data_IF_842113222459
#
_entry.id   IF_842113222459
#
_cell.length_a   1.000
_cell.length_b   1.000
_cell.length_c   1.000
_cell.angle_alpha   90.00
_cell.angle_beta   90.00
_cell.angle_gamma   90.00
#
_symmetry.space_group_name_H-M   'P 1'
#
loop_
_entity.id
_entity.type
_entity.pdbx_description
1 polymer ?
#
# COMPACT_ATOMS: atom_id res chain seq x y z
N UNK A 1 -16.45 -2.85 26.81
CA UNK A 1 -15.17 -2.16 25.90
C UNK A 1 -14.40 -3.31 25.22
N UNK A 2 -14.55 -3.73 23.74
CA UNK A 2 -13.74 -4.39 23.26
C UNK A 2 -12.01 -3.85 23.30
N UNK A 3 -10.90 -4.57 23.55
CA UNK A 3 -9.50 -4.37 23.63
C UNK A 3 -9.01 -3.28 22.50
N UNK A 4 -8.42 -2.24 22.44
CA UNK A 4 -8.28 -1.97 20.93
C UNK A 4 -6.98 -2.93 20.64
N UNK A 5 -7.37 -3.48 19.79
CA UNK A 5 -6.49 -3.78 18.88
C UNK A 5 -5.63 -3.28 17.25
N UNK A 6 -4.46 -3.66 17.49
CA UNK A 6 -3.57 -3.07 15.64
C UNK A 6 -3.10 -4.09 15.00
N UNK A 7 -4.01 -4.26 14.14
CA UNK A 7 -3.65 -5.22 12.84
C UNK A 7 -2.31 -5.14 12.30
N UNK A 8 -1.11 -5.79 12.43
CA UNK A 8 -0.29 -6.37 11.26
C UNK A 8 -0.25 -7.11 10.38
N UNK A 9 0.08 -6.06 8.72
CA UNK A 9 0.47 -7.44 7.81
C UNK A 9 1.66 -6.92 7.54
N UNK A 10 2.19 -8.24 6.76
CA UNK A 10 3.91 -8.20 6.85
C UNK A 10 3.64 -8.73 5.01
N UNK A 11 4.43 -8.14 4.42
CA UNK A 11 4.18 -8.70 2.53
C UNK A 11 6.00 -8.46 2.23
N UNK A 12 7.29 -9.10 2.40
CA UNK A 12 8.34 -8.75 2.19
C UNK A 12 8.76 -8.73 0.80
N UNK A 13 7.77 -9.06 0.05
CA UNK A 13 7.94 -9.50 -1.20
C UNK A 13 9.83 -9.87 -2.30
N UNK A 14 10.43 -10.77 -1.30
CA UNK A 14 11.48 -11.25 -1.90
C UNK A 14 11.66 -11.55 -2.90
N UNK A 15 10.72 -11.66 -4.02
CA UNK A 15 11.01 -12.09 -5.40
C UNK A 15 10.82 -10.48 -6.01
N UNK A 16 10.74 -9.44 -5.74
CA UNK A 16 10.53 -8.40 -5.87
C UNK A 16 11.75 -7.52 -5.85
N UNK A 17 12.82 -7.91 -6.80
CA UNK A 17 14.13 -7.65 -6.37
C UNK A 17 14.85 -6.69 -8.06
N UNK A 18 15.89 -5.80 -7.23
CA UNK A 18 16.53 -4.40 -8.35
C UNK A 18 17.44 -5.05 -8.01
N UNK A 19 18.76 -4.26 -8.47
CA UNK A 19 19.93 -4.34 -8.37
C UNK A 19 20.57 -4.29 -7.20
N UNK A 20 21.70 -4.71 -6.80
CA UNK A 20 22.60 -4.68 -5.68
C UNK A 20 22.77 -4.23 -4.72
N UNK A 21 22.55 -2.92 -5.19
CA UNK A 21 23.09 -1.89 -4.27
C UNK A 21 21.13 -0.42 -4.25
N UNK A 22 20.95 -1.40 -4.60
CA UNK A 22 18.99 -0.53 -4.72
C UNK A 22 18.36 -0.28 -3.56
N UNK A 23 18.17 1.09 -2.80
CA UNK A 23 17.60 1.50 -1.46
C UNK A 23 16.43 0.85 -1.68
N UNK A 24 15.49 0.31 -2.83
CA UNK A 24 14.26 -0.34 -2.46
C UNK A 24 14.45 -1.84 -2.54
N UNK A 25 15.06 -2.44 -1.27
CA UNK A 25 15.43 -3.77 -1.56
C UNK A 25 14.70 -4.47 -0.48
N UNK A 26 14.28 -6.05 -0.47
CA UNK A 26 13.33 -6.93 0.36
C UNK A 26 14.24 -6.82 1.97
N UNK A 27 15.72 -6.44 1.77
CA UNK A 27 16.61 -6.55 3.53
C UNK A 27 15.55 -5.30 4.29
N UNK A 28 15.63 -4.31 3.67
CA UNK A 28 14.47 -3.60 3.89
C UNK A 28 13.61 -3.85 5.63
N UNK A 29 12.83 -4.67 4.53
CA UNK A 29 11.54 -5.16 5.53
C UNK A 29 11.78 -6.01 6.45
N UNK A 30 12.78 -7.76 5.83
CA UNK A 30 13.15 -8.54 6.50
C UNK A 30 14.07 -8.24 8.01
N UNK A 31 14.98 -6.86 7.74
CA UNK A 31 15.40 -6.55 9.19
C UNK A 31 14.25 -5.85 9.84
N UNK A 32 13.57 -4.89 9.44
CA UNK A 32 12.51 -4.33 10.08
C UNK A 32 11.52 -5.61 11.03
N UNK A 33 11.00 -6.19 10.02
CA UNK A 33 10.29 -7.69 11.02
C UNK A 33 10.93 -8.25 11.44
N UNK A 34 12.12 -8.75 11.98
CA UNK A 34 13.25 -8.96 12.65
C UNK A 34 13.13 -8.56 13.73
N UNK A 35 13.16 -7.17 13.63
CA UNK A 35 13.21 -6.26 14.90
C UNK A 35 11.87 -5.99 15.66
N UNK A 36 10.73 -6.04 14.93
CA UNK A 36 9.40 -6.27 15.54
C UNK A 36 9.29 -7.71 16.30
N UNK A 37 10.10 -8.92 15.57
CA UNK A 37 9.62 -10.42 16.23
C UNK A 37 10.68 -10.30 17.56
N UNK A 38 11.64 -9.43 17.31
CA UNK A 38 12.55 -9.79 18.46
C UNK A 38 12.22 -8.55 19.95
N UNK A 39 11.14 -7.27 19.01
CA UNK A 39 10.71 -6.80 20.36
C UNK A 39 9.77 -7.67 21.58
N UNK A 40 9.60 -8.43 21.03
CA UNK A 40 8.12 -9.35 21.33
C UNK A 40 6.79 -8.78 21.31
N UNK A 41 6.64 -7.71 20.34
CA UNK A 41 5.49 -6.98 20.32
C UNK A 41 4.50 -8.01 20.41
N UNK A 42 4.82 -9.00 19.49
CA UNK A 42 3.92 -9.78 18.65
C UNK A 42 3.33 -10.88 19.38
N UNK A 43 3.78 -10.86 20.45
CA UNK A 43 3.29 -11.64 21.64
C UNK A 43 2.01 -10.88 22.41
N UNK A 44 2.05 -9.58 22.23
CA UNK A 44 0.87 -8.66 23.26
C UNK A 44 -0.60 -9.15 22.52
N UNK A 45 -1.56 -9.11 23.66
CA UNK A 45 -2.86 -9.62 22.66
C UNK A 45 -3.40 -8.14 22.10
N UNK A 46 -2.81 -6.88 21.96
CA UNK A 46 -3.05 -5.75 21.47
C UNK A 46 -2.88 -6.14 19.73
N UNK A 47 -2.13 -6.72 19.44
CA UNK A 47 -1.38 -7.23 18.20
C UNK A 47 -2.06 -8.42 17.45
N UNK A 48 -2.83 -8.44 16.29
CA UNK A 48 -3.15 -9.71 15.33
C UNK A 48 -2.69 -9.28 14.35
N UNK A 49 -2.29 -9.94 13.60
CA UNK A 49 -1.76 -10.56 12.55
C UNK A 49 -2.65 -10.92 11.35
N UNK A 50 -2.63 -9.89 10.55
CA UNK A 50 -4.05 -10.19 9.36
C UNK A 50 -3.08 -10.58 7.81
N UNK A 51 -3.69 -11.64 7.72
CA UNK A 51 -3.13 -12.83 6.66
C UNK A 51 -3.27 -12.15 5.17
N UNK A 52 -2.40 -11.54 4.45
CA UNK A 52 -2.76 -10.86 3.15
C UNK A 52 -2.76 -12.40 1.95
N UNK A 53 -3.69 -11.66 0.87
CA UNK A 53 -4.13 -12.37 -0.14
C UNK A 53 -3.54 -11.37 -1.53
N UNK A 54 -3.50 -11.46 -2.57
CA UNK A 54 -3.33 -11.05 -3.43
C UNK A 54 -4.23 -10.00 -4.23
N UNK A 55 -4.64 -8.88 -4.20
CA UNK A 55 -5.13 -8.10 -5.20
C UNK A 55 -5.63 -8.57 -6.34
N UNK A 56 -7.50 -9.12 -6.10
CA UNK A 56 -8.03 -9.31 -7.61
C UNK A 56 -7.70 -8.05 -8.33
N UNK A 57 -8.08 -8.68 -10.08
CA UNK A 57 -7.92 -8.34 -11.19
C UNK A 57 -9.05 -7.41 -10.50
N UNK A 58 -10.32 -7.49 -10.25
CA UNK A 58 -11.41 -6.44 -10.26
C UNK A 58 -10.84 -4.93 -9.46
N UNK A 59 -10.60 -5.31 -8.14
CA UNK A 59 -10.00 -4.53 -7.56
C UNK A 59 -8.57 -3.36 -8.27
N UNK A 60 -7.74 -3.90 -9.03
CA UNK A 60 -6.77 -3.13 -9.44
C UNK A 60 -7.13 -2.16 -10.97
N UNK A 61 -8.23 -3.06 -11.49
CA UNK A 61 -9.02 -1.99 -12.86
C UNK A 61 -9.95 -1.11 -12.43
N UNK A 62 -10.19 -1.61 -11.08
CA UNK A 62 -11.08 0.19 -10.50
C UNK A 62 -10.02 1.35 -10.33
N UNK A 63 -8.84 1.14 -10.54
CA UNK A 63 -7.65 1.95 -10.49
C UNK A 63 -6.95 2.47 -11.87
N UNK A 64 -6.41 1.05 -12.07
CA UNK A 64 -5.48 0.99 -13.28
C UNK A 64 -6.53 0.66 -14.45
N UNK A 65 -6.12 1.86 -15.75
CA UNK A 65 -6.86 1.15 -16.66
C UNK A 65 -5.60 1.01 -17.90
N UNK A 66 -6.15 0.60 -19.15
CA UNK A 66 -5.10 -0.15 -20.16
C UNK A 66 -3.90 -0.84 -19.27
N UNK A 67 -4.19 -1.71 -18.53
CA UNK A 67 -2.73 -2.68 -18.06
C UNK A 67 -2.22 -3.58 -19.25
N UNK A 68 -0.77 -3.28 -19.96
CA UNK A 68 -0.95 -4.29 -21.05
C UNK A 68 -0.31 -5.49 -20.41
N UNK A 69 -1.08 -6.50 -20.73
CA UNK A 69 -0.54 -7.66 -20.01
C UNK A 69 -0.40 -7.83 -18.54
N UNK A 70 -1.49 -8.21 -18.33
CA UNK A 70 -1.83 -7.94 -16.44
C UNK A 70 -0.60 -9.06 -15.88
N UNK A 71 -0.29 -10.11 -16.13
CA UNK A 71 0.71 -10.95 -16.36
C UNK A 71 1.79 -10.38 -16.18
N UNK A 72 2.38 -9.82 -16.67
CA UNK A 72 3.67 -9.23 -17.24
C UNK A 72 4.21 -7.94 -16.33
N UNK A 73 3.14 -6.68 -16.14
CA UNK A 73 3.13 -6.19 -15.28
C UNK A 73 2.94 -6.02 -13.66
N UNK A 74 1.57 -7.26 -13.18
CA UNK A 74 1.43 -7.12 -12.29
C UNK A 74 2.33 -8.44 -11.85
N UNK A 75 3.08 -8.64 -11.41
CA UNK A 75 4.02 -9.57 -10.33
C UNK A 75 3.14 -10.20 -9.33
N UNK A 76 3.14 -11.20 -8.76
CA UNK A 76 2.72 -11.34 -7.42
C UNK A 76 2.95 -10.45 -5.98
N UNK A 77 4.31 -9.72 -6.08
CA UNK A 77 4.45 -9.06 -5.26
C UNK A 77 3.75 -7.38 -5.35
N UNK A 78 3.44 -6.82 -6.40
CA UNK A 78 2.57 -5.61 -6.54
C UNK A 78 1.21 -6.05 -5.92
N UNK A 79 0.17 -7.21 -6.39
CA UNK A 79 -0.52 -7.42 -6.24
C UNK A 79 -0.77 -7.96 -4.38
N UNK A 80 0.55 -8.53 -4.29
CA UNK A 80 0.02 -8.52 -2.35
C UNK A 80 0.31 -7.69 -1.84
N UNK A 81 1.16 -6.79 -2.00
CA UNK A 81 1.34 -5.26 -1.28
C UNK A 81 -0.06 -4.76 -1.58
N UNK A 82 -0.44 -4.37 -3.09
CA UNK A 82 -2.31 -4.07 -2.45
C UNK A 82 -3.23 -4.77 -1.34
N UNK A 83 -3.03 -6.27 -2.16
CA UNK A 83 -3.94 -6.99 -1.08
C UNK A 83 -4.06 -7.00 0.24
N UNK A 84 -2.92 -7.17 0.72
CA UNK A 84 -2.08 -6.56 2.77
C UNK A 84 -3.13 -5.50 3.05
N UNK A 85 -3.35 -4.35 2.09
CA UNK A 85 -4.31 -3.11 2.51
C UNK A 85 -5.42 -3.56 2.56
N UNK A 86 -6.11 -4.26 1.62
CA UNK A 86 -7.74 -4.76 1.65
C UNK A 86 -7.58 -5.25 2.52
N UNK A 87 -7.14 -6.30 3.00
CA UNK A 87 -7.69 -7.51 3.88
C UNK A 87 -7.26 -6.49 5.84
N UNK A 88 -6.30 -5.47 5.45
CA UNK A 88 -6.29 -4.93 6.82
C UNK A 88 -7.16 -4.07 7.22
N UNK A 89 -7.91 -3.46 5.61
CA UNK A 89 -9.00 -2.38 5.81
C UNK A 89 -10.33 -3.33 6.26
N UNK A 90 -10.05 -4.19 5.36
CA UNK A 90 -11.70 -5.11 5.98
C UNK A 90 -11.94 -5.81 7.32
N UNK A 91 -10.61 -6.10 7.84
CA UNK A 91 -10.30 -5.94 9.51
C UNK A 91 -10.58 -5.35 10.44
N UNK A 92 -10.50 -4.14 9.87
CA UNK A 92 -11.10 -2.24 10.61
C UNK A 92 -11.97 -2.25 10.69
N UNK A 93 -12.70 -2.51 8.93
CA UNK A 93 -14.18 -2.01 8.95
C UNK A 93 -14.81 -2.95 9.80
N UNK A 94 -14.66 -4.03 9.52
CA UNK A 94 -15.37 -5.35 10.50
C UNK A 94 -15.00 -5.00 12.05
N UNK A 95 -14.30 -4.20 12.65
CA UNK A 95 -14.14 -4.35 14.23
C UNK A 95 -13.16 -5.20 14.95
N UNK A 96 -12.92 -6.12 13.78
CA UNK A 96 -11.96 -6.87 14.37
C UNK A 96 -10.18 -6.27 14.72
N UNK A 97 -10.24 -5.31 14.51
CA UNK A 97 -8.89 -4.63 14.65
C UNK A 97 -9.46 -2.81 14.75
N UNK A 98 -8.76 -1.92 15.54
CA UNK A 98 -9.17 -0.34 15.55
C UNK A 98 -8.77 0.11 14.96
N UNK A 99 -7.10 0.11 14.40
CA UNK A 99 -6.60 0.15 13.46
C UNK A 99 -5.43 -0.88 12.88
N UNK A 100 -4.21 -0.23 11.74
CA UNK A 100 -3.86 -0.94 11.17
C UNK A 100 -2.29 -0.58 10.77
N UNK A 101 -1.35 -1.70 10.49
CA UNK A 101 0.09 -1.00 10.02
C UNK A 101 0.38 -2.07 9.02
N UNK A 102 0.38 -1.88 7.36
CA UNK A 102 1.00 -2.69 6.88
C UNK A 102 2.71 -2.49 6.25
N UNK A 103 3.34 -3.40 6.62
CA UNK A 103 4.43 -3.34 6.18
C UNK A 103 4.74 -4.30 5.02
N UNK A 104 4.80 -3.51 3.80
CA UNK A 104 4.38 -4.01 2.59
C UNK A 104 5.57 -3.21 1.82
N UNK A 105 5.85 -4.21 0.46
CA UNK A 105 6.50 -4.12 -0.78
C UNK A 105 6.21 -4.23 -2.14
N UNK A 106 6.22 -3.92 -3.62
CA UNK A 106 6.59 -2.85 -3.42
C UNK A 106 6.03 -1.40 -2.87
N UNK A 107 6.36 -0.19 -3.02
CA UNK A 107 5.48 1.65 -2.93
C UNK A 107 4.66 1.01 -3.92
N UNK A 108 3.75 2.31 -3.78
CA UNK A 108 2.90 2.65 -5.02
C UNK A 108 2.26 4.01 -5.75
N UNK A 109 2.87 4.89 -4.59
CA UNK A 109 2.50 6.43 -4.47
C UNK A 109 2.60 7.40 -6.04
N UNK A 110 3.50 6.72 -6.54
CA UNK A 110 4.17 7.11 -8.28
C UNK A 110 3.37 6.39 -8.98
N UNK A 111 2.65 5.44 -8.83
CA UNK A 111 2.16 4.64 -9.89
C UNK A 111 0.84 5.37 -10.21
N UNK A 112 0.75 5.76 -11.65
CA UNK A 112 -0.40 6.72 -12.11
C UNK A 112 -1.36 5.67 -12.54
N UNK A 113 -2.86 6.27 -13.37
CA UNK A 113 -3.73 5.53 -13.52
C UNK A 113 -3.54 4.57 -14.99
N UNK A 114 -2.22 4.78 -15.97
CA UNK A 114 -1.95 4.21 -17.07
C UNK A 114 -0.71 3.33 -16.13
N UNK A 115 -0.20 2.27 -16.09
CA UNK A 115 0.83 2.10 -15.59
C UNK A 115 1.32 1.45 -16.92
N UNK A 116 2.74 2.08 -17.24
CA UNK A 116 3.82 2.00 -18.35
C UNK A 116 4.84 1.37 -17.72
N UNK A 117 5.01 0.34 -16.86
CA UNK A 117 6.01 -0.35 -16.04
C UNK A 117 6.42 0.42 -15.02
N UNK A 118 7.25 0.34 -14.23
CA UNK A 118 7.95 1.12 -12.70
C UNK A 118 8.13 2.06 -12.82
N UNK A 119 7.39 3.43 -12.10
CA UNK A 119 7.48 4.70 -11.79
C UNK A 119 8.45 4.67 -10.08
N UNK A 120 9.43 5.31 -9.87
CA UNK A 120 9.78 5.44 -8.82
C UNK A 120 9.71 4.38 -7.88
N UNK A 121 10.03 2.93 -8.62
CA UNK A 121 10.08 2.03 -7.37
C UNK A 121 8.32 1.28 -7.71
N UNK A 122 7.11 2.24 -7.67
CA UNK A 122 5.80 1.70 -7.98
C UNK A 122 5.11 1.05 -9.05
N UNK A 123 4.60 0.34 -9.35
CA UNK A 123 3.97 -0.77 -9.85
C UNK A 123 2.07 -0.56 -9.82
N UNK A 124 2.08 -0.51 -8.87
CA UNK A 124 0.16 -0.53 -8.39
C UNK A 124 0.54 0.58 -7.34
N UNK A 125 -0.70 1.38 -7.77
CA UNK A 125 -0.94 2.53 -6.94
C UNK A 125 -1.68 1.53 -5.46
N UNK A 126 -0.84 0.73 -4.43
CA UNK A 126 -1.64 0.77 -3.16
C UNK A 126 -2.69 1.57 -2.50
N UNK A 127 -2.52 2.43 -2.41
CA UNK A 127 -3.33 3.41 -1.57
C UNK A 127 -4.37 3.88 -2.43
N UNK A 128 -4.41 3.80 -4.08
CA UNK A 128 -5.97 4.44 -4.64
C UNK A 128 -6.33 2.74 -4.93
N UNK A 129 -5.99 1.78 -4.78
CA UNK A 129 -7.07 0.37 -4.86
C UNK A 129 -7.27 0.69 -3.53
N UNK A 130 -6.50 0.45 -2.27
CA UNK A 130 -7.42 0.53 -1.02
C UNK A 130 -8.61 2.25 -1.41
N UNK A 131 -8.55 2.83 -1.30
CA UNK A 131 -9.50 3.83 -2.11
C UNK A 131 -10.66 3.07 -2.11
N UNK A 132 -10.56 3.07 -3.07
CA UNK A 132 -11.86 2.06 -4.40
C UNK A 132 -12.49 1.16 -3.68
N UNK A 133 -11.32 0.29 -2.76
CA UNK A 133 -11.85 -0.93 -2.57
C UNK A 133 -13.10 -0.29 -1.05
N UNK A 134 -12.52 0.42 -0.08
CA UNK A 134 -13.25 1.14 0.68
C UNK A 134 -14.70 1.59 0.26
N UNK A 135 -14.55 2.40 -0.77
CA UNK A 135 -15.73 3.13 -1.55
C UNK A 135 -16.97 2.04 -1.85
N UNK A 136 -16.21 0.76 -2.96
CA UNK A 136 -16.98 -0.26 -3.62
C UNK A 136 -17.60 -1.15 -2.44
N UNK A 137 -16.77 -1.70 -1.60
CA UNK A 137 -16.98 -2.87 -0.77
C UNK A 137 -17.89 -1.95 0.69
N UNK A 138 -17.44 -0.94 1.14
CA UNK A 138 -17.58 -0.32 2.16
C UNK A 138 -18.54 0.85 2.37
N UNK A 139 -18.43 1.33 0.98
CA UNK A 139 -19.70 2.81 0.90
C UNK A 139 -18.97 3.84 2.00
N UNK A 140 -17.51 3.67 1.95
CA UNK A 140 -17.12 4.89 2.33
C UNK A 140 -17.14 6.14 1.29
N UNK A 141 -17.64 7.36 2.08
CA UNK A 141 -17.45 8.48 0.76
C UNK A 141 -16.08 8.84 1.32
N UNK A 142 -16.16 9.60 2.02
CA UNK A 142 -15.18 11.06 2.59
C UNK A 142 -13.78 9.82 2.73
N UNK A 143 -12.52 10.03 2.15
CA UNK A 143 -11.25 9.48 2.74
C UNK A 143 -10.34 10.57 2.56
N UNK A 144 -9.08 10.20 3.41
CA UNK A 144 -8.58 11.17 3.40
C UNK A 144 -7.08 10.61 3.58
N UNK A 145 -5.92 10.97 2.56
CA UNK A 145 -4.62 10.40 2.42
C UNK A 145 -3.84 11.39 2.85
N UNK A 146 -2.58 11.09 4.00
CA UNK A 146 -1.31 11.99 4.13
C UNK A 146 -0.60 10.85 4.19
N UNK A 147 0.24 11.48 2.69
CA UNK A 147 1.64 10.71 2.36
C UNK A 147 2.71 11.76 3.16
N UNK A 148 3.54 11.08 3.72
CA UNK A 148 4.74 11.37 4.56
C UNK A 148 5.91 10.77 3.85
N UNK A 149 5.58 10.50 2.49
CA UNK A 149 7.38 10.16 1.65
C UNK A 149 8.07 11.52 1.92
N UNK A 150 9.27 11.07 1.67
CA UNK A 150 10.35 12.33 1.05
C UNK A 150 9.79 12.66 0.01
N UNK A 151 9.25 11.91 -1.09
CA UNK A 151 9.01 12.19 -2.49
C UNK A 151 7.55 12.45 -2.84
N UNK A 152 7.19 13.46 -3.38
CA UNK A 152 5.56 14.00 -3.71
C UNK A 152 5.51 12.32 -4.55
N UNK A 153 4.19 11.88 -3.96
CA UNK A 153 3.08 11.04 -4.28
C UNK A 153 2.04 11.63 -5.40
N UNK A 154 2.80 11.80 -6.69
CA UNK A 154 2.47 12.53 -7.94
C UNK A 154 1.23 11.63 -8.48
N UNK A 155 1.59 10.21 -8.44
CA UNK A 155 1.02 8.98 -9.28
C UNK A 155 -0.67 9.37 -8.28
N UNK A 156 -0.50 9.28 -7.03
CA UNK A 156 -1.72 9.27 -6.40
C UNK A 156 -2.55 10.52 -6.27
N UNK A 157 -1.64 11.83 -6.42
CA UNK A 157 -2.24 13.18 -6.86
C UNK A 157 -3.12 13.33 -8.05
N UNK A 158 -2.19 12.48 -9.21
CA UNK A 158 -2.79 12.21 -10.07
C UNK A 158 -4.29 11.69 -10.53
N UNK A 159 -4.47 10.97 -10.12
CA UNK A 159 -5.42 9.71 -9.93
C UNK A 159 -6.86 10.24 -9.09
N UNK A 160 -6.78 10.96 -7.99
CA UNK A 160 -7.81 11.40 -7.26
C UNK A 160 -7.85 13.06 -7.81
N UNK A 161 -6.95 13.58 -8.70
CA UNK A 161 -6.98 15.08 -8.69
C UNK A 161 -8.33 15.70 -9.01
N UNK A 162 -9.49 15.30 -9.11
CA UNK A 162 -11.00 15.78 -9.36
C UNK A 162 -12.23 14.86 -9.01
N UNK A 163 -11.46 14.54 -7.64
CA UNK A 163 -12.24 14.08 -6.72
C UNK A 163 -12.41 14.55 -5.35
N UNK A 164 -13.71 15.20 -5.10
CA UNK A 164 -13.94 16.54 -4.20
C UNK A 164 -14.40 15.76 -3.13
N UNK A 165 -14.57 14.13 -2.62
CA UNK A 165 -14.52 13.76 -1.45
C UNK A 165 -13.17 12.91 -1.09
N UNK A 166 -12.07 12.83 -2.00
CA UNK A 166 -10.58 12.46 -1.43
C UNK A 166 -9.86 13.96 -0.85
N UNK A 167 -9.75 13.69 0.61
CA UNK A 167 -8.62 14.73 0.56
C UNK A 167 -7.10 13.92 0.70
N UNK A 168 -5.94 14.72 -0.64
CA UNK A 168 -4.80 14.51 -0.36
C UNK A 168 -3.87 15.17 0.21
N UNK A 169 -3.11 14.80 1.11
CA UNK A 169 -1.81 16.07 1.71
C UNK A 169 -0.53 15.10 1.31
N UNK A 170 0.49 15.67 1.06
CA UNK A 170 1.57 15.36 0.49
C UNK A 170 2.69 16.22 1.17
N UNK A 171 3.39 15.80 2.23
CA UNK A 171 5.06 16.14 2.57
C UNK A 171 5.80 16.00 2.18
N UNK A 172 6.69 16.48 1.31
CA UNK A 172 7.50 16.24 0.72
C UNK A 172 8.36 16.94 0.42
N UNK A 173 9.67 17.05 0.06
CA UNK A 173 11.11 17.65 -0.38
C UNK A 173 10.64 18.12 -1.68
N UNK A 174 11.02 19.96 -1.61
CA UNK A 174 10.85 20.55 -2.58
C UNK A 174 11.46 19.89 -4.28
N UNK A 175 10.23 20.06 -5.23
CA UNK A 175 10.51 19.09 -6.39
C UNK A 175 11.63 19.75 -7.19
N UNK A 176 12.30 20.56 -6.99
CA UNK A 176 12.99 21.61 -7.76
C UNK A 176 14.73 20.86 -7.11
N UNK A 177 14.57 19.98 -6.18
CA UNK A 177 15.73 19.26 -5.40
C UNK A 177 15.61 17.36 -5.34
N UNK A 178 14.11 17.36 -5.28
CA UNK A 178 14.38 15.89 -5.39
C UNK A 178 13.30 15.47 -6.72
N UNK A 179 13.16 14.00 -6.94
CA UNK A 179 11.94 13.70 -8.08
C UNK A 179 10.30 13.43 -7.27
N UNK A 180 9.65 13.54 -8.18
CA UNK A 180 9.43 14.19 -9.63
C UNK A 180 8.94 15.45 -9.40
#
# INVERSE_FOLDING_TARGET
MMPLRTGLTYVPSVDWVHESDHPESPERLLTTWEAITRSGILLRASIELIEAQPAGRDSIEAVHVCLPEFDAIATESPRMAAGALLALADAKISGRVSNGFALIRPPGHHANRITLGTRGFCVLNNIAILVQHLRIKHRLRRIAIIDTDVHHGDGTQSIFWNDPDLLFISIHQDGRTLYP
#
